data_IF_442005926951
#
_entry.id   IF_442005926951
#
_cell.length_a   1.000
_cell.length_b   1.000
_cell.length_c   1.000
_cell.angle_alpha   90.00
_cell.angle_beta   90.00
_cell.angle_gamma   90.00
#
_symmetry.space_group_name_H-M   'P 1'
#
loop_
_entity.id
_entity.type
_entity.pdbx_description
1 polymer ?
#
# COMPACT_ATOMS: atom_id res chain seq x y z
N UNK A 1 19.33 7.71 -23.30
CA UNK A 1 18.24 6.77 -22.85
C UNK A 1 17.87 7.44 -21.68
N UNK A 2 16.58 8.52 -21.24
CA UNK A 2 16.26 8.55 -20.09
C UNK A 2 15.35 7.67 -19.66
N UNK A 3 16.15 6.85 -18.53
CA UNK A 3 15.23 5.75 -17.88
C UNK A 3 14.94 6.73 -17.08
N UNK A 4 13.52 6.34 -17.29
CA UNK A 4 12.26 6.78 -16.01
C UNK A 4 12.87 5.77 -14.93
N UNK A 5 13.48 5.56 -14.11
CA UNK A 5 13.49 5.05 -12.61
C UNK A 5 12.13 4.50 -12.19
N UNK A 6 11.77 3.07 -12.22
CA UNK A 6 10.58 2.34 -11.86
C UNK A 6 10.29 3.30 -10.28
N UNK A 7 8.72 3.45 -10.05
CA UNK A 7 8.98 4.33 -8.54
C UNK A 7 9.43 2.52 -7.41
N UNK A 8 9.91 2.63 -6.36
CA UNK A 8 10.35 1.87 -5.50
C UNK A 8 9.43 2.26 -4.44
N UNK A 9 9.07 1.26 -2.86
CA UNK A 9 9.12 0.86 -1.47
C UNK A 9 9.85 0.17 -1.03
N UNK A 10 9.89 0.76 -0.05
CA UNK A 10 11.24 0.17 1.50
C UNK A 10 9.96 -0.60 2.31
N UNK A 11 10.83 -1.94 3.57
CA UNK A 11 10.11 -1.90 4.75
C UNK A 11 9.43 -0.82 5.16
N UNK A 12 8.96 -1.00 5.79
CA UNK A 12 8.60 -0.13 7.08
C UNK A 12 7.44 -1.07 8.03
N UNK A 13 7.46 -0.31 9.56
CA UNK A 13 6.93 -0.55 10.51
C UNK A 13 6.00 0.58 11.02
N UNK A 14 4.95 0.12 11.48
CA UNK A 14 3.66 1.31 12.24
C UNK A 14 2.70 0.40 13.24
N UNK A 15 1.78 1.01 12.86
CA UNK A 15 0.50 0.53 13.67
C UNK A 15 -0.50 1.08 12.86
N UNK A 16 -1.63 0.67 13.68
CA UNK A 16 -3.16 0.30 13.06
C UNK A 16 -3.38 2.21 12.74
N UNK A 17 -2.98 3.10 13.64
CA UNK A 17 -3.23 4.43 12.99
C UNK A 17 -2.67 5.56 12.06
N UNK A 18 -1.30 4.20 11.65
CA UNK A 18 -0.85 4.21 10.33
C UNK A 18 0.40 3.83 9.84
N UNK A 19 0.26 3.34 8.69
CA UNK A 19 1.88 2.84 8.30
C UNK A 19 2.64 3.98 7.33
N UNK A 20 3.13 4.35 7.35
CA UNK A 20 4.41 5.45 6.38
C UNK A 20 5.20 4.65 5.59
N UNK A 21 5.31 4.11 4.43
CA UNK A 21 5.79 3.57 3.55
C UNK A 21 6.85 4.15 2.92
N UNK A 22 7.98 4.09 3.18
CA UNK A 22 9.15 5.17 2.02
C UNK A 22 8.77 4.46 0.91
N UNK A 23 8.59 5.69 -0.11
CA UNK A 23 8.64 5.47 -1.43
C UNK A 23 9.46 6.19 -2.42
N UNK A 24 10.20 5.87 -3.02
CA UNK A 24 10.90 6.72 -4.63
C UNK A 24 9.81 6.29 -5.04
N UNK A 25 9.47 7.86 -5.81
CA UNK A 25 8.10 7.88 -7.01
C UNK A 25 8.97 8.28 -8.30
N UNK A 26 10.13 8.67 -8.30
CA UNK A 26 11.30 8.72 -9.65
C UNK A 26 10.22 9.48 -10.64
N UNK A 27 9.66 10.43 -9.96
CA UNK A 27 8.78 11.55 -11.11
C UNK A 27 7.55 11.01 -11.72
N UNK A 28 7.03 9.61 -11.02
CA UNK A 28 5.60 8.88 -11.45
C UNK A 28 4.57 9.46 -10.44
N UNK A 29 3.29 9.03 -10.51
CA UNK A 29 2.17 9.77 -9.82
C UNK A 29 1.37 8.06 -9.60
N UNK A 30 1.29 8.18 -8.16
CA UNK A 30 0.38 6.95 -7.73
C UNK A 30 -1.48 7.30 -8.12
N UNK A 31 -1.82 6.32 -8.84
CA UNK A 31 -3.15 6.51 -9.65
C UNK A 31 -4.54 5.45 -8.59
N UNK A 32 -3.87 3.87 -8.56
CA UNK A 32 -4.70 3.82 -7.38
C UNK A 32 -4.10 2.35 -6.38
N UNK A 33 -4.54 1.83 -5.58
CA UNK A 33 -3.91 0.62 -4.66
C UNK A 33 -5.20 -0.67 -4.90
N UNK A 34 -4.84 -1.70 -5.17
CA UNK A 34 -5.32 -2.92 -5.22
C UNK A 34 -5.17 -3.82 -3.90
N UNK A 35 -5.50 -4.39 -3.00
CA UNK A 35 -5.66 -5.20 -2.10
C UNK A 35 -6.19 -6.49 -2.23
N UNK A 36 -5.54 -7.63 -2.00
CA UNK A 36 -5.61 -8.86 -1.68
C UNK A 36 -5.19 -10.09 -0.55
N UNK A 37 -5.76 -10.90 -0.16
CA UNK A 37 -5.47 -11.60 0.68
C UNK A 37 -4.58 -12.63 -0.30
N UNK A 38 -4.14 -14.42 -0.08
CA UNK A 38 -3.25 -15.03 -0.45
C UNK A 38 -4.38 -15.95 -1.64
N UNK A 39 -5.54 -16.09 -0.50
CA UNK A 39 -6.87 -16.82 -1.08
C UNK A 39 -7.48 -16.54 -1.97
N UNK A 40 -7.24 -15.02 -2.35
CA UNK A 40 -7.98 -14.60 -3.48
C UNK A 40 -8.89 -13.44 -3.08
N UNK A 41 -9.56 -13.40 -1.59
CA UNK A 41 -10.66 -12.60 -1.28
C UNK A 41 -9.56 -11.10 -1.14
N UNK A 42 -10.80 -10.16 -1.83
CA UNK A 42 -10.39 -8.51 -1.50
C UNK A 42 -9.93 -8.84 -0.07
N UNK A 43 -8.73 -7.60 0.21
CA UNK A 43 -8.35 -6.79 2.04
C UNK A 43 -9.11 -5.51 2.15
N UNK A 44 -9.13 -4.79 3.45
CA UNK A 44 -9.21 -4.10 3.68
C UNK A 44 -10.82 -3.25 3.56
N UNK A 45 -11.12 -2.06 3.74
CA UNK A 45 -12.36 -1.87 4.20
C UNK A 45 -13.68 -2.43 2.68
N UNK A 46 -13.01 -1.84 1.39
CA UNK A 46 -13.97 -1.97 0.66
C UNK A 46 -14.19 -3.13 0.03
N UNK A 47 -14.22 -4.38 0.86
CA UNK A 47 -14.53 -5.73 0.53
C UNK A 47 -14.93 -6.45 -0.60
N UNK A 48 -15.82 -5.46 -1.10
CA UNK A 48 -16.59 -5.65 -2.38
C UNK A 48 -15.81 -5.64 -3.95
N UNK A 49 -14.35 -5.28 -3.81
CA UNK A 49 -13.80 -4.97 -5.02
C UNK A 49 -12.59 -4.37 -4.30
N UNK A 50 -11.22 -5.49 -5.35
CA UNK A 50 -9.68 -5.17 -4.92
C UNK A 50 -9.39 -3.82 -4.69
N UNK A 51 -10.06 -2.65 -5.18
CA UNK A 51 -9.19 -1.10 -5.58
C UNK A 51 -9.61 -0.64 -4.27
N UNK A 52 -9.10 -0.01 -3.59
CA UNK A 52 -9.22 0.78 -2.25
C UNK A 52 -9.43 1.95 -2.89
N UNK A 53 -10.28 2.61 -1.96
CA UNK A 53 -10.46 4.20 -1.66
C UNK A 53 -9.39 5.05 -1.92
N UNK A 54 -8.87 5.75 -2.46
CA UNK A 54 -7.91 7.09 -2.38
C UNK A 54 -8.02 8.22 -1.73
N UNK A 55 -7.00 8.43 -0.88
CA UNK A 55 -7.28 9.47 0.24
C UNK A 55 -8.16 8.75 1.63
N UNK A 56 -9.02 7.68 1.46
CA UNK A 56 -9.88 7.10 2.71
C UNK A 56 -8.23 6.43 3.30
N UNK A 57 -8.27 5.22 2.50
CA UNK A 57 -7.70 3.87 2.71
C UNK A 57 -6.05 4.05 2.78
N UNK A 58 -5.47 5.13 1.59
CA UNK A 58 -4.68 5.15 1.76
C UNK A 58 -3.92 6.62 0.79
N UNK A 59 -2.82 7.49 0.89
CA UNK A 59 -2.73 8.19 0.26
C UNK A 59 -1.17 8.47 0.07
N UNK A 60 -0.37 9.19 -1.22
CA UNK A 60 0.61 9.53 -1.35
C UNK A 60 0.94 10.92 -0.68
N UNK A 61 1.93 11.01 -0.25
CA UNK A 61 2.56 11.88 0.16
C UNK A 61 4.30 12.16 -0.50
N UNK A 62 3.56 12.85 -1.44
CA UNK A 62 5.08 13.08 -2.06
C UNK A 62 6.07 14.14 -2.13
N UNK A 63 5.73 15.31 -1.50
CA UNK A 63 6.79 16.04 -0.09
C UNK A 63 7.54 15.07 0.39
N UNK A 64 6.85 13.97 1.54
CA UNK A 64 7.51 13.13 2.37
C UNK A 64 7.91 11.82 1.55
N UNK A 65 8.12 12.10 0.50
CA UNK A 65 8.51 10.55 -0.39
C UNK A 65 8.24 9.38 0.30
N UNK A 66 6.51 9.00 0.55
CA UNK A 66 5.97 8.53 1.33
C UNK A 66 4.68 7.67 0.64
N UNK A 67 4.26 7.00 0.79
CA UNK A 67 2.85 6.00 0.43
C UNK A 67 2.38 5.84 2.11
N UNK A 68 0.98 6.44 2.46
CA UNK A 68 0.30 6.42 3.74
C UNK A 68 -1.04 5.59 3.59
N UNK A 69 -0.55 4.29 4.60
CA UNK A 69 -1.69 3.27 4.55
C UNK A 69 -2.40 4.00 6.42
N UNK A 70 -3.72 4.78 5.94
CA UNK A 70 -4.70 4.82 7.07
C UNK A 70 -5.67 3.88 7.74
N UNK A 71 -5.63 4.39 8.76
CA UNK A 71 -6.66 3.50 9.71
C UNK A 71 -7.61 3.02 9.45
N UNK A 72 -8.99 3.40 8.27
CA UNK A 72 -9.81 2.76 7.50
C UNK A 72 -9.37 1.64 6.61
N UNK A 73 -8.37 1.63 6.43
CA UNK A 73 -7.42 0.61 5.54
C UNK A 73 -6.79 -0.87 6.81
N UNK A 74 -6.12 -0.20 7.85
CA UNK A 74 -5.62 -1.01 8.33
C UNK A 74 -6.21 -1.43 9.62
N UNK A 75 -7.43 -0.85 10.01
CA UNK A 75 -8.01 -1.46 10.95
C UNK A 75 -9.09 -2.88 10.60
N UNK A 76 -9.50 -2.50 8.95
CA UNK A 76 -10.14 -3.59 8.48
C UNK A 76 -9.26 -5.29 8.37
N UNK A 77 -8.20 -5.35 8.13
CA UNK A 77 -7.42 -6.40 7.66
C UNK A 77 -7.66 -7.13 8.90
N UNK A 78 -7.63 -8.38 8.13
CA UNK A 78 -7.53 -9.81 9.03
C UNK A 78 -6.17 -9.70 10.23
N UNK A 79 -6.39 -10.40 10.97
CA UNK A 79 -5.34 -10.14 12.23
C UNK A 79 -4.37 -11.25 11.42
N UNK A 80 -3.31 -11.49 11.49
CA UNK A 80 -2.34 -12.42 11.18
C UNK A 80 -2.41 -13.16 10.21
N UNK A 81 -2.78 -12.12 8.71
CA UNK A 81 -3.40 -12.72 7.45
C UNK A 81 -2.61 -11.54 7.20
N UNK A 82 -1.43 -12.33 6.01
CA UNK A 82 -1.03 -11.27 4.95
C UNK A 82 -1.27 -10.96 3.72
N UNK A 83 -1.70 -9.34 3.96
CA UNK A 83 -2.16 -9.04 2.73
C UNK A 83 -1.25 -8.68 1.60
N UNK A 84 -1.33 -9.03 0.30
CA UNK A 84 -0.72 -8.41 -0.92
C UNK A 84 -1.64 -7.13 -1.39
N UNK A 85 -0.38 -6.02 -1.54
CA UNK A 85 -0.84 -4.65 -2.25
C UNK A 85 -0.60 -4.30 -3.24
N UNK A 86 -0.95 -4.25 -4.52
CA UNK A 86 -0.27 -3.66 -5.68
C UNK A 86 -0.70 -1.98 -5.88
N UNK A 87 0.35 -1.17 -6.25
CA UNK A 87 0.28 0.12 -6.56
C UNK A 87 0.33 0.22 -8.16
N UNK A 88 -0.61 1.01 -8.53
CA UNK A 88 -1.00 1.46 -9.81
C UNK A 88 -0.65 2.90 -10.26
N UNK A 89 0.17 3.00 -10.71
CA UNK A 89 1.16 3.84 -11.13
C UNK A 89 0.74 4.37 -12.74
N UNK A 90 0.43 5.92 -12.87
CA UNK A 90 0.02 6.67 -14.05
C UNK A 90 0.61 7.09 -15.25
N UNK A 91 1.95 6.16 -15.21
CA UNK A 91 3.29 5.22 -16.06
C UNK A 91 2.70 4.46 -16.64
N UNK A 92 1.85 3.42 -15.90
CA UNK A 92 1.56 2.26 -16.05
C UNK A 92 2.18 1.35 -15.34
N UNK A 93 3.58 1.53 -14.46
CA UNK A 93 3.64 1.06 -13.37
C UNK A 93 3.10 0.25 -12.39
N UNK A 94 3.70 -0.66 -11.89
CA UNK A 94 3.14 -1.70 -10.72
C UNK A 94 4.23 -1.69 -9.66
N UNK A 95 3.94 -1.66 -8.74
CA UNK A 95 4.58 -2.06 -7.72
C UNK A 95 4.51 -2.76 -5.98
N UNK A 96 4.49 -3.62 -6.05
CA UNK A 96 3.76 -4.89 -5.24
C UNK A 96 4.50 -4.48 -3.73
N UNK A 97 3.51 -4.40 -2.50
CA UNK A 97 4.22 -4.62 -1.45
C UNK A 97 2.98 -5.71 -0.44
N UNK A 98 3.52 -6.17 0.66
CA UNK A 98 3.08 -7.36 1.48
C UNK A 98 3.08 -6.46 2.74
N UNK A 99 1.78 -6.40 3.64
CA UNK A 99 1.73 -6.14 4.66
C UNK A 99 0.92 -7.13 5.84
N UNK A 100 1.13 -6.88 6.97
CA UNK A 100 0.78 -8.22 8.08
C UNK A 100 0.47 -7.33 9.03
N UNK A 101 -0.54 -7.31 9.65
CA UNK A 101 -1.15 -6.66 10.67
C UNK A 101 -1.25 -7.77 12.21
N UNK A 102 -0.44 -7.40 13.16
CA UNK A 102 -0.56 -8.13 14.51
C UNK A 102 -1.34 -7.27 15.84
N UNK A 103 -2.46 -7.79 16.15
CA UNK A 103 -2.94 -6.70 16.94
C UNK A 103 -2.78 -5.24 16.25
N UNK A 104 -2.63 -4.10 16.98
CA UNK A 104 -2.05 -2.73 16.56
C UNK A 104 -1.05 -2.00 15.99
N UNK A 105 0.31 -3.62 15.72
CA UNK A 105 1.03 -3.52 14.77
C UNK A 105 1.08 -3.80 13.69
N UNK A 106 1.44 -3.27 12.31
CA UNK A 106 1.54 -3.44 11.20
C UNK A 106 3.01 -3.80 10.18
N UNK A 107 3.81 -4.77 9.97
CA UNK A 107 4.68 -4.97 9.24
C UNK A 107 4.45 -4.68 7.63
N UNK A 108 5.27 -4.08 7.12
CA UNK A 108 4.87 -4.69 5.72
C UNK A 108 6.87 -4.24 5.01
N UNK A 109 6.62 -5.10 3.97
CA UNK A 109 7.85 -5.95 2.78
C UNK A 109 7.39 -5.32 1.39
N UNK A 110 8.58 -4.55 1.02
CA UNK A 110 8.60 -4.41 -0.36
C UNK A 110 8.43 -6.17 -0.77
N UNK A 111 8.34 -6.61 -2.10
CA UNK A 111 8.06 -8.12 -2.87
C UNK A 111 8.98 -8.24 -4.06
#
# INVERSE_FOLDING_TARGET
MISFDKPAVSAATGTTTALTIPTRFNGDQLATMEARYADGSNAGSASWTPFQAFNTAFAPDYAGNALVLKPDFLDALKDGTPATLTFHFWSGATVTYRVTKSGTTVTGTAS
#
